data_IF_264114385776
#
_entry.id   IF_264114385776
#
_cell.length_a   1.000
_cell.length_b   1.000
_cell.length_c   1.000
_cell.angle_alpha   90.00
_cell.angle_beta   90.00
_cell.angle_gamma   90.00
#
_symmetry.space_group_name_H-M   'P 1'
#
loop_
_entity.id
_entity.type
_entity.pdbx_description
1 polymer ?
#
# COMPACT_ATOMS: atom_id res chain seq x y z
N UNK A 1 -2.71 6.61 27.91
CA UNK A 1 -3.57 7.29 26.85
C UNK A 1 -2.63 6.42 25.47
N UNK A 2 -1.29 6.88 25.58
CA UNK A 2 0.12 6.19 24.42
C UNK A 2 -0.65 4.93 23.72
N UNK A 3 -0.84 3.94 25.24
CA UNK A 3 -0.86 2.19 24.26
C UNK A 3 -2.57 2.31 24.16
N UNK A 4 -3.46 3.03 24.69
CA UNK A 4 -4.85 2.79 23.87
C UNK A 4 -4.72 3.27 22.11
N UNK A 5 -4.10 4.10 21.66
CA UNK A 5 -3.74 4.59 20.49
C UNK A 5 -3.25 4.04 19.44
N UNK A 6 -2.24 3.14 20.00
CA UNK A 6 -1.53 2.50 19.52
C UNK A 6 -2.49 0.88 18.91
N UNK A 7 -3.01 0.73 19.87
CA UNK A 7 -4.28 -0.81 19.94
C UNK A 7 -5.05 -0.74 18.87
N UNK A 8 -5.86 0.85 19.11
CA UNK A 8 -6.77 1.48 18.09
C UNK A 8 -6.52 1.40 16.43
N UNK A 9 -4.90 1.75 16.19
CA UNK A 9 -4.73 1.86 15.10
C UNK A 9 -4.20 0.42 14.53
N UNK A 10 -3.80 -0.57 15.54
CA UNK A 10 -3.11 -2.16 14.87
C UNK A 10 -4.67 -2.73 14.78
N UNK A 11 -5.77 -2.29 15.63
CA UNK A 11 -6.82 -3.21 15.63
C UNK A 11 -7.70 -2.77 14.10
N UNK A 12 -7.75 -1.31 13.61
CA UNK A 12 -7.94 -1.01 12.62
C UNK A 12 -7.01 -1.32 11.38
N UNK A 13 -5.89 -1.66 11.41
CA UNK A 13 -4.97 -2.30 10.46
C UNK A 13 -5.04 -3.88 10.20
N UNK A 14 -5.88 -4.24 11.59
CA UNK A 14 -5.89 -5.83 11.45
C UNK A 14 -7.49 -5.99 10.85
N UNK A 15 -8.25 -5.21 11.36
CA UNK A 15 -10.01 -5.36 10.41
C UNK A 15 -9.53 -4.83 9.11
N UNK A 16 -8.97 -3.94 8.38
CA UNK A 16 -8.65 -3.80 7.12
C UNK A 16 -7.64 -4.97 6.31
N UNK A 17 -7.08 -5.49 6.58
CA UNK A 17 -6.26 -6.85 6.57
C UNK A 17 -7.02 -7.67 6.32
N UNK A 18 -7.97 -8.12 7.26
CA UNK A 18 -8.58 -9.23 7.30
C UNK A 18 -10.01 -8.94 6.18
N UNK A 19 -10.44 -8.11 5.93
CA UNK A 19 -11.39 -7.45 4.98
C UNK A 19 -11.32 -8.07 3.46
N UNK A 20 -10.32 -8.34 3.33
CA UNK A 20 -10.51 -9.24 1.57
C UNK A 20 -10.58 -10.34 1.85
N UNK A 21 -10.02 -11.00 2.76
CA UNK A 21 -9.79 -12.23 3.68
C UNK A 21 -11.25 -13.17 3.57
N UNK A 22 -12.32 -12.28 4.46
CA UNK A 22 -13.12 -12.51 4.78
C UNK A 22 -14.45 -12.35 3.53
N UNK A 23 -14.24 -11.23 2.61
CA UNK A 23 -15.14 -11.42 1.62
C UNK A 23 -14.51 -12.41 0.59
N UNK A 24 -13.30 -12.78 0.43
CA UNK A 24 -12.99 -14.01 -0.56
C UNK A 24 -13.90 -15.10 0.07
N UNK A 25 -13.73 -15.63 1.40
CA UNK A 25 -14.24 -16.64 1.80
C UNK A 25 -15.67 -16.53 2.04
N UNK A 26 -16.26 -15.44 2.26
CA UNK A 26 -18.07 -15.23 1.92
C UNK A 26 -18.44 -15.82 0.80
N UNK A 27 -17.73 -15.23 -0.32
CA UNK A 27 -18.07 -15.08 -2.02
C UNK A 27 -17.56 -16.72 -2.06
N UNK A 28 -16.44 -17.61 -1.97
CA UNK A 28 -16.26 -19.30 -1.83
C UNK A 28 -17.02 -20.04 -1.21
N UNK A 29 -17.81 -19.47 0.05
CA UNK A 29 -19.07 -20.42 0.33
C UNK A 29 -20.64 -19.91 0.04
N UNK A 30 -20.87 -18.69 -0.61
CA UNK A 30 -22.22 -18.64 -1.25
C UNK A 30 -22.39 -18.51 -2.47
N UNK A 31 -21.54 -18.40 -3.53
CA UNK A 31 -21.16 -18.73 -4.94
C UNK A 31 -20.85 -19.77 -5.45
N UNK A 32 -21.53 -20.82 -6.60
CA UNK A 32 -20.98 -21.62 -7.27
C UNK A 32 -19.67 -21.89 -7.79
N UNK A 33 -18.95 -22.88 -7.74
CA UNK A 33 -17.46 -23.58 -7.86
C UNK A 33 -17.12 -22.55 -9.54
N UNK A 34 -17.98 -22.34 -10.37
CA UNK A 34 -17.76 -21.59 -11.82
C UNK A 34 -17.88 -20.40 -11.51
N UNK A 35 -18.41 -19.70 -10.09
CA UNK A 35 -18.56 -18.20 -9.89
C UNK A 35 -17.83 -17.93 -9.30
N UNK A 36 -16.97 -18.34 -8.23
CA UNK A 36 -16.08 -18.27 -7.34
C UNK A 36 -14.77 -18.45 -8.35
N UNK A 37 -14.74 -19.18 -9.03
CA UNK A 37 -13.04 -19.15 -10.22
C UNK A 37 -12.91 -18.17 -10.64
N UNK A 38 -13.92 -17.34 -10.93
CA UNK A 38 -13.83 -16.39 -12.27
C UNK A 38 -12.83 -15.40 -11.32
N UNK A 39 -11.84 -15.46 -12.88
CA UNK A 39 -10.83 -14.24 -12.80
C UNK A 39 -11.26 -13.00 -12.79
N UNK A 40 -12.39 -12.53 -13.11
CA UNK A 40 -12.99 -11.23 -12.91
C UNK A 40 -13.23 -10.99 -11.78
N UNK A 41 -13.56 -11.78 -10.38
CA UNK A 41 -14.33 -11.49 -9.16
C UNK A 41 -12.52 -11.52 -8.20
N UNK A 42 -11.55 -11.92 -8.73
CA UNK A 42 -10.46 -11.81 -7.99
C UNK A 42 -9.50 -10.65 -8.58
N UNK A 43 -9.41 -10.32 -10.03
CA UNK A 43 -8.98 -9.05 -9.88
C UNK A 43 -9.89 -7.80 -9.82
N UNK A 44 -11.27 -8.09 -9.71
CA UNK A 44 -11.95 -6.36 -8.70
C UNK A 44 -11.43 -6.52 -7.39
N UNK A 45 -11.57 -7.68 -6.74
CA UNK A 45 -11.14 -7.92 -5.11
C UNK A 45 -9.83 -7.50 -5.40
N UNK A 46 -8.55 -7.49 -6.04
CA UNK A 46 -7.13 -7.17 -6.06
C UNK A 46 -7.20 -5.63 -6.32
N UNK A 47 -7.97 -5.32 -7.86
CA UNK A 47 -7.55 -3.85 -8.06
C UNK A 47 -8.06 -3.14 -6.80
N UNK A 48 -9.54 -3.09 -6.75
CA UNK A 48 -10.50 -2.09 -6.19
C UNK A 48 -10.19 -2.01 -4.98
N UNK A 49 -10.55 -2.89 -3.90
CA UNK A 49 -10.27 -3.28 -2.55
C UNK A 49 -9.20 -3.25 -1.92
N UNK A 50 -8.06 -4.41 -2.76
CA UNK A 50 -6.45 -4.32 -1.95
C UNK A 50 -5.44 -2.98 -2.53
N UNK A 51 -5.74 -3.21 -4.10
CA UNK A 51 -4.70 -1.72 -4.14
C UNK A 51 -5.50 -0.31 -4.71
N UNK A 52 -6.39 -0.77 -4.54
CA UNK A 52 -6.79 0.98 -4.60
C UNK A 52 -7.21 1.52 -2.85
N UNK A 53 -8.07 0.36 -2.30
CA UNK A 53 -8.96 1.33 -0.98
C UNK A 53 -7.77 0.68 -0.20
N UNK A 54 -7.68 -0.58 0.60
CA UNK A 54 -6.94 -1.16 1.91
C UNK A 54 -5.52 -0.84 1.49
N UNK A 55 -4.60 -0.53 0.57
CA UNK A 55 -3.11 -0.59 0.60
C UNK A 55 -2.80 0.84 0.89
N UNK A 56 -3.29 1.72 0.86
CA UNK A 56 -3.39 3.18 0.91
C UNK A 56 -3.68 3.88 2.34
N UNK A 57 -4.99 3.10 2.70
CA UNK A 57 -5.62 3.39 3.78
C UNK A 57 -4.80 2.77 5.01
N UNK A 58 -4.19 1.53 4.74
CA UNK A 58 -3.05 1.06 5.63
C UNK A 58 -2.06 1.72 5.97
N UNK A 59 -1.11 2.27 5.01
CA UNK A 59 -0.14 2.72 4.69
C UNK A 59 -0.09 4.44 5.27
N UNK A 60 -1.39 5.05 5.14
CA UNK A 60 -1.45 6.06 5.48
C UNK A 60 -1.26 6.48 7.12
N UNK A 61 -2.19 5.24 7.84
CA UNK A 61 -2.24 5.60 8.88
C UNK A 61 -1.06 5.23 9.60
N UNK A 62 -0.27 4.53 9.17
CA UNK A 62 0.98 3.64 9.39
C UNK A 62 1.93 4.95 9.13
N UNK A 63 2.13 5.66 7.90
CA UNK A 63 3.42 6.15 7.85
C UNK A 63 2.83 7.89 8.50
N UNK A 64 1.64 8.50 8.49
CA UNK A 64 1.44 9.71 8.78
C UNK A 64 1.53 9.85 10.59
N UNK A 65 1.35 8.47 11.17
CA UNK A 65 1.78 8.27 12.37
C UNK A 65 3.05 8.44 12.70
N UNK A 66 3.88 8.40 11.98
CA UNK A 66 5.36 7.93 12.24
C UNK A 66 6.05 9.55 12.73
N UNK A 67 5.65 10.44 12.20
CA UNK A 67 6.15 12.17 12.37
C UNK A 67 5.04 12.63 13.31
N UNK A 68 3.69 12.29 12.17
CA UNK A 68 2.58 13.21 12.79
C UNK A 68 2.29 13.26 14.57
N UNK A 69 2.49 11.96 15.04
CA UNK A 69 2.54 11.63 16.65
C UNK A 69 3.13 13.21 17.22
N UNK A 70 4.42 13.05 16.94
CA UNK A 70 5.49 13.85 17.57
C UNK A 70 5.90 15.36 17.24
N UNK A 71 5.36 15.39 15.96
CA UNK A 71 4.50 17.06 15.39
C UNK A 71 3.68 17.22 16.40
N UNK A 72 2.65 16.44 16.79
CA UNK A 72 1.51 16.93 17.27
C UNK A 72 1.78 16.93 19.16
N UNK A 73 2.38 16.03 19.56
CA UNK A 73 3.14 15.98 20.80
C UNK A 73 4.78 16.90 21.53
N UNK A 74 4.81 17.79 19.72
CA UNK A 74 5.86 19.04 20.36
C UNK A 74 7.14 18.26 20.33
N UNK A 75 7.20 16.85 20.42
CA UNK A 75 8.95 15.88 21.04
C UNK A 75 9.79 15.89 19.52
N UNK A 76 9.42 16.13 18.57
CA UNK A 76 9.86 16.60 17.15
C UNK A 76 11.38 17.11 16.87
N UNK A 77 11.69 18.39 18.39
CA UNK A 77 12.23 19.24 17.92
C UNK A 77 13.40 18.09 19.47
N UNK A 78 12.91 17.67 20.45
CA UNK A 78 14.23 16.80 20.86
C UNK A 78 15.00 15.22 20.01
N UNK A 79 14.25 15.31 19.14
CA UNK A 79 14.41 14.24 17.84
C UNK A 79 15.67 15.26 17.23
N UNK A 80 15.53 16.87 17.00
CA UNK A 80 16.42 17.27 15.99
C UNK A 80 17.56 17.87 16.28
N UNK A 81 17.77 17.81 17.80
CA UNK A 81 18.75 17.95 18.92
C UNK A 81 19.68 17.08 18.80
N UNK A 82 19.40 15.84 18.46
CA UNK A 82 20.55 14.59 18.35
C UNK A 82 21.63 14.92 17.16
N UNK A 83 22.76 15.09 17.19
CA UNK A 83 23.96 15.25 16.24
C UNK A 83 24.14 14.13 15.42
N UNK A 84 23.12 13.79 14.73
CA UNK A 84 22.72 12.64 13.38
C UNK A 84 22.43 13.01 12.52
N UNK A 85 22.99 12.42 11.53
CA UNK A 85 22.68 12.92 9.75
C UNK A 85 20.79 12.31 10.27
N UNK A 86 20.21 13.59 9.48
CA UNK A 86 18.42 13.73 9.55
C UNK A 86 17.83 12.35 8.44
N UNK A 87 18.32 11.66 7.64
CA UNK A 87 18.43 10.48 7.43
C UNK A 87 18.32 9.13 7.57
N UNK A 88 19.34 8.84 8.74
CA UNK A 88 19.45 8.48 9.86
C UNK A 88 18.19 8.37 10.47
N UNK A 89 16.74 9.27 11.19
CA UNK A 89 16.01 9.39 12.10
C UNK A 89 14.76 9.15 10.58
N UNK A 90 14.67 9.67 9.29
CA UNK A 90 13.78 9.46 8.11
C UNK A 90 13.54 7.82 8.34
N UNK A 91 14.88 7.16 7.85
CA UNK A 91 14.83 6.09 7.26
C UNK A 91 14.51 4.61 8.43
N UNK A 92 14.98 4.63 9.52
CA UNK A 92 13.83 3.79 10.27
C UNK A 92 12.79 4.11 10.35
N UNK A 93 12.25 4.75 10.34
CA UNK A 93 10.49 5.49 10.36
C UNK A 93 9.52 4.89 9.16
N UNK A 94 10.24 5.15 8.10
CA UNK A 94 9.83 4.68 6.77
C UNK A 94 9.71 3.13 7.03
N UNK A 95 11.28 2.63 7.25
CA UNK A 95 11.66 0.97 7.14
C UNK A 95 10.44 0.40 8.32
N UNK A 96 9.83 0.88 9.60
CA UNK A 96 8.87 0.56 10.29
C UNK A 96 7.69 0.34 9.70
N UNK A 97 7.40 1.47 9.06
CA UNK A 97 5.68 1.60 8.03
C UNK A 97 6.01 0.20 7.22
N UNK A 98 6.84 0.64 6.21
CA UNK A 98 7.00 -0.71 5.59
C UNK A 98 7.05 -1.53 5.97
N UNK A 99 7.74 -2.28 6.79
CA UNK A 99 7.55 -3.79 7.51
C UNK A 99 6.21 -4.15 7.57
N UNK A 100 5.88 -3.14 8.42
CA UNK A 100 4.53 -3.39 9.17
C UNK A 100 3.02 -3.55 8.16
N UNK A 101 3.33 -2.97 7.22
CA UNK A 101 2.54 -2.54 6.29
C UNK A 101 2.39 -4.02 5.08
N UNK A 102 3.56 -4.05 5.04
CA UNK A 102 3.79 -5.08 3.92
C UNK A 102 3.49 -6.15 4.84
N UNK A 103 3.88 -6.85 5.37
CA UNK A 103 3.60 -7.97 5.99
C UNK A 103 1.83 -8.14 6.53
N UNK A 104 1.09 -6.97 6.85
CA UNK A 104 -0.28 -7.15 7.02
C UNK A 104 -1.09 -7.50 5.27
N UNK A 105 -0.54 -6.50 4.32
CA UNK A 105 -1.08 -6.36 3.27
C UNK A 105 -1.03 -7.56 2.30
N UNK A 106 0.45 -8.24 2.38
CA UNK A 106 1.00 -9.34 1.53
C UNK A 106 0.22 -10.72 2.36
N UNK A 107 0.36 -10.78 3.51
CA UNK A 107 -0.59 -11.87 4.10
C UNK A 107 -2.06 -11.92 3.68
N UNK A 108 -2.43 -10.37 3.80
CA UNK A 108 -3.88 -10.52 3.35
C UNK A 108 -4.28 -10.41 1.77
N UNK A 109 -3.30 -10.19 1.01
CA UNK A 109 -3.60 -10.54 -0.66
C UNK A 109 -3.37 -11.89 -0.86
N UNK A 110 -1.78 -12.97 -0.69
CA UNK A 110 -2.10 -13.75 -0.69
C UNK A 110 -2.71 -14.73 -0.06
N UNK A 111 -3.81 -14.75 1.15
CA UNK A 111 -4.80 -15.45 1.57
C UNK A 111 -6.37 -15.41 0.48
N UNK A 112 -6.76 -13.89 0.56
CA UNK A 112 -7.48 -13.28 -0.45
C UNK A 112 -7.27 -14.17 -1.98
N UNK A 113 -6.05 -14.36 -2.41
CA UNK A 113 -6.09 -14.94 -3.42
C UNK A 113 -6.04 -16.53 -3.50
N UNK A 114 -6.04 -17.06 -2.59
CA UNK A 114 -5.91 -18.96 -2.58
C UNK A 114 -7.30 -18.93 -1.80
N UNK A 115 -8.03 -18.29 -1.22
CA UNK A 115 -9.55 -18.51 -0.92
C UNK A 115 -10.48 -17.81 -1.90
N UNK A 116 -10.13 -17.42 -3.14
CA UNK A 116 -10.90 -16.91 -4.01
C UNK A 116 -10.43 -18.11 -5.02
N UNK A 117 -9.65 -18.96 -5.45
CA UNK A 117 -9.50 -19.44 -6.45
C UNK A 117 -9.85 -21.21 -6.11
N UNK A 118 -11.11 -21.39 -5.17
CA UNK A 118 -11.82 -22.53 -4.97
C UNK A 118 -11.51 -24.03 -4.23
N UNK A 119 -12.17 -23.82 -3.31
CA UNK A 119 -12.06 -24.66 -2.08
C UNK A 119 -11.28 -26.14 -1.89
N UNK A 120 -10.77 -25.98 -0.64
CA UNK A 120 -9.95 -26.83 -0.04
C UNK A 120 -8.25 -27.29 -1.16
N UNK A 121 -8.61 -27.39 -2.51
CA UNK A 121 -7.76 -27.93 -3.78
C UNK A 121 -6.52 -26.17 -3.71
N UNK A 122 -6.80 -25.29 -3.26
CA UNK A 122 -6.18 -23.73 -3.01
C UNK A 122 -4.50 -24.09 -2.44
N UNK A 123 -4.49 -25.09 -0.96
CA UNK A 123 -3.02 -25.29 -0.85
C UNK A 123 -2.81 -25.90 -1.65
N UNK A 124 -3.16 -26.77 -2.61
CA UNK A 124 -2.21 -27.73 -3.79
C UNK A 124 -2.06 -27.24 -4.47
N UNK A 125 -3.06 -26.08 -5.40
CA UNK A 125 -2.84 -24.81 -6.40
C UNK A 125 -1.48 -24.15 -6.09
N UNK A 126 -0.91 -23.75 -5.13
CA UNK A 126 0.11 -23.51 -4.52
C UNK A 126 1.31 -23.90 -4.86
N UNK A 127 1.17 -24.96 -5.16
CA UNK A 127 2.28 -26.11 -6.02
C UNK A 127 2.19 -25.87 -7.75
N UNK A 128 1.19 -25.90 -7.98
CA UNK A 128 0.77 -25.90 -9.17
C UNK A 128 0.27 -24.90 -10.33
N UNK A 129 1.05 -23.52 -10.24
CA UNK A 129 1.06 -22.12 -10.86
C UNK A 129 0.53 -20.89 -10.40
N UNK A 130 -0.29 -21.42 -8.91
CA UNK A 130 -0.35 -19.62 -7.88
C UNK A 130 -0.04 -19.13 -7.25
N UNK A 131 1.83 -20.22 -7.56
CA UNK A 131 2.71 -19.28 -6.82
C UNK A 131 3.22 -18.26 -7.42
N UNK A 132 3.44 -18.15 -8.48
CA UNK A 132 3.46 -16.66 -9.37
C UNK A 132 2.87 -15.79 -9.34
N UNK A 133 1.20 -15.97 -9.08
CA UNK A 133 0.41 -15.35 -8.54
C UNK A 133 0.40 -14.20 -7.60
N UNK A 134 0.65 -15.04 -6.45
CA UNK A 134 0.55 -14.75 -5.33
C UNK A 134 1.96 -14.07 -4.88
N UNK A 135 3.08 -14.52 -5.54
CA UNK A 135 3.96 -13.61 -5.69
C UNK A 135 4.18 -12.24 -6.11
N UNK A 136 3.67 -12.49 -7.38
CA UNK A 136 3.44 -11.23 -8.31
C UNK A 136 2.23 -9.96 -7.57
N UNK A 137 1.50 -10.66 -6.57
CA UNK A 137 0.67 -10.10 -5.84
C UNK A 137 1.58 -9.15 -4.48
N UNK A 138 2.45 -10.53 -3.82
CA UNK A 138 3.10 -9.98 -2.90
C UNK A 138 4.04 -8.90 -3.01
N UNK A 139 4.79 -8.51 -4.48
CA UNK A 139 6.04 -8.03 -5.60
C UNK A 139 5.15 -6.64 -5.56
N UNK A 140 3.51 -6.62 -5.91
CA UNK A 140 3.08 -5.36 -6.16
C UNK A 140 2.54 -4.62 -4.70
N UNK A 141 2.20 -5.69 -3.96
CA UNK A 141 1.64 -4.94 -2.69
C UNK A 141 2.95 -4.36 -2.16
N UNK A 142 3.79 -4.61 -1.88
CA UNK A 142 5.51 -4.09 -1.73
C UNK A 142 5.90 -2.85 -1.96
N UNK A 143 5.94 -3.03 -3.24
CA UNK A 143 6.09 -1.83 -4.24
C UNK A 143 5.29 -0.50 -3.89
N UNK A 144 3.73 -0.65 -4.02
CA UNK A 144 2.76 -0.05 -3.55
C UNK A 144 2.99 0.86 -1.64
N UNK A 145 3.40 -0.35 -1.17
CA UNK A 145 3.43 0.16 0.64
C UNK A 145 4.90 1.02 0.51
N UNK A 146 5.88 0.79 0.01
CA UNK A 146 6.86 1.23 0.08
C UNK A 146 6.66 2.86 -0.77
N UNK A 147 6.15 3.18 -1.91
CA UNK A 147 5.83 4.07 -2.44
C UNK A 147 4.85 5.10 -1.66
N UNK A 148 3.68 4.63 -1.30
CA UNK A 148 2.48 5.42 -0.70
C UNK A 148 3.35 5.68 1.04
N UNK A 149 4.12 4.63 1.13
CA UNK A 149 4.99 5.29 3.06
C UNK A 149 5.82 6.27 2.41
N UNK A 150 6.49 6.87 1.22
CA UNK A 150 7.07 7.98 1.40
C UNK A 150 6.50 8.53 1.10
N UNK A 151 5.23 8.99 0.89
CA UNK A 151 4.67 10.15 0.30
C UNK A 151 3.80 10.48 1.65
N UNK A 152 3.73 9.49 2.33
CA UNK A 152 2.49 9.96 3.64
C UNK A 152 3.77 9.83 4.67
N UNK A 153 4.70 9.81 4.93
CA UNK A 153 5.77 9.78 5.95
C UNK A 153 5.95 11.54 5.50
N UNK A 154 6.40 12.08 4.43
CA UNK A 154 6.64 13.35 4.05
C UNK A 154 5.19 13.93 4.42
N UNK A 155 3.97 14.06 4.22
CA UNK A 155 2.85 14.79 4.71
C UNK A 155 2.74 14.23 5.91
N UNK A 156 3.12 13.44 6.78
CA UNK A 156 2.77 13.57 8.32
C UNK A 156 3.74 14.73 9.28
N UNK A 157 5.10 15.10 8.40
CA UNK A 157 6.05 15.92 8.45
C UNK A 157 5.59 17.12 7.97
N UNK A 158 4.46 17.42 6.86
CA UNK A 158 4.57 18.94 6.10
C UNK A 158 3.14 19.42 7.29
N UNK A 159 2.39 18.88 7.18
CA UNK A 159 1.06 18.81 7.99
C UNK A 159 0.53 18.03 8.99
N UNK A 160 0.05 18.87 10.08
CA UNK A 160 -0.82 18.19 11.33
C UNK A 160 -1.83 17.17 10.75
N UNK A 161 -2.82 17.79 10.25
CA UNK A 161 -4.18 16.95 9.14
C UNK A 161 -3.49 16.14 8.16
N UNK A 162 -2.10 15.67 8.51
CA UNK A 162 -1.85 14.38 7.40
C UNK A 162 -2.80 13.45 6.69
N UNK A 163 -3.28 13.10 7.87
CA UNK A 163 -4.43 12.10 7.32
C UNK A 163 -5.61 12.48 6.26
N UNK A 164 -6.38 13.81 6.91
CA UNK A 164 -7.10 14.37 6.11
C UNK A 164 -6.22 14.58 4.89
N UNK A 165 -4.88 15.31 4.49
CA UNK A 165 -4.36 15.41 3.20
C UNK A 165 -4.32 13.66 2.52
N UNK A 166 -3.61 13.02 3.21
CA UNK A 166 -3.83 11.66 2.63
C UNK A 166 -4.57 11.38 2.22
N UNK A 167 -6.27 11.54 2.48
CA UNK A 167 -7.37 10.65 2.32
C UNK A 167 -7.78 11.46 1.02
N UNK A 168 -7.61 13.01 0.91
CA UNK A 168 -7.81 14.19 -0.33
C UNK A 168 -6.71 13.61 -1.20
N UNK A 169 -5.81 12.91 -1.29
CA UNK A 169 -4.99 12.55 -2.23
C UNK A 169 -5.14 11.05 -3.03
N UNK A 170 -5.89 10.30 -2.04
CA UNK A 170 -6.16 8.72 -2.56
C UNK A 170 -7.95 8.96 -3.02
N UNK A 171 -8.47 9.58 -2.57
CA UNK A 171 -10.01 9.91 -3.17
C UNK A 171 -9.90 10.41 -4.43
N UNK A 172 -8.98 11.39 -4.56
CA UNK A 172 -9.31 12.47 -5.55
C UNK A 172 -8.46 12.20 -6.95
N UNK A 173 -6.96 11.93 -6.03
CA UNK A 173 -5.84 11.59 -7.27
C UNK A 173 -5.98 10.62 -7.69
N UNK A 174 -5.99 9.21 -6.66
CA UNK A 174 -5.92 7.75 -7.37
C UNK A 174 -7.07 7.37 -7.88
N UNK A 175 -8.38 8.09 -7.07
CA UNK A 175 -9.62 7.59 -7.51
C UNK A 175 -10.07 8.17 -8.47
N UNK A 176 -10.07 9.42 -8.86
CA UNK A 176 -10.75 10.60 -9.41
C UNK A 176 -9.59 10.54 -10.87
N UNK A 177 -9.00 11.23 -10.34
CA UNK A 177 -7.91 12.07 -11.46
C UNK A 177 -6.89 11.20 -12.53
N UNK A 178 -6.89 9.86 -11.93
CA UNK A 178 -5.52 8.70 -12.66
C UNK A 178 -6.86 8.06 -13.87
N UNK A 179 -8.03 8.18 -13.16
CA UNK A 179 -9.16 7.11 -13.93
C UNK A 179 -9.23 8.36 -14.45
N UNK A 180 -9.72 9.46 -15.31
CA UNK A 180 -9.75 9.93 -16.31
C UNK A 180 -9.10 10.72 -17.17
N UNK A 181 -7.84 10.98 -16.81
CA UNK A 181 -6.54 11.27 -17.25
C UNK A 181 -5.52 10.12 -17.72
N UNK A 182 -5.39 9.66 -18.84
CA UNK A 182 -4.59 8.49 -19.08
C UNK A 182 -2.72 9.25 -19.06
N UNK A 183 -2.89 10.24 -18.86
CA UNK A 183 -1.43 11.16 -19.29
C UNK A 183 -1.28 10.86 -17.43
N UNK A 184 -1.63 11.00 -16.93
CA UNK A 184 -1.83 11.19 -15.28
C UNK A 184 -0.85 9.90 -14.68
N UNK A 185 -1.84 9.42 -15.29
CA UNK A 185 -1.32 7.56 -15.07
C UNK A 185 -0.22 7.09 -14.63
N UNK A 186 0.69 7.87 -15.71
CA UNK A 186 2.04 7.65 -14.74
C UNK A 186 2.77 8.08 -13.75
N UNK A 187 2.05 8.90 -12.68
CA UNK A 187 1.82 9.78 -11.73
C UNK A 187 1.46 8.65 -10.63
N UNK A 188 0.71 7.87 -11.18
CA UNK A 188 -0.48 6.94 -9.32
C UNK A 188 0.42 5.64 -9.55
N UNK A 189 0.52 5.76 -8.08
CA UNK A 189 0.62 4.37 -7.03
C UNK A 189 0.33 3.11 -7.38
N UNK A 190 -1.41 3.49 -7.67
CA UNK A 190 -1.62 2.56 -8.04
C UNK A 190 -1.60 1.66 -9.45
N UNK A 191 -1.16 2.87 -10.58
CA UNK A 191 -0.68 2.33 -11.57
C UNK A 191 0.26 1.47 -11.86
N UNK A 192 1.34 1.68 -10.79
CA UNK A 192 2.70 0.93 -10.34
C UNK A 192 2.19 -0.34 -10.15
N UNK A 193 1.59 -0.29 -9.34
CA UNK A 193 0.89 -1.48 -8.19
C UNK A 193 0.47 -2.26 -9.58
N UNK A 194 -0.18 -1.97 -9.99
CA UNK A 194 -1.14 -2.82 -11.44
C UNK A 194 -0.38 -3.66 -12.26
N UNK A 195 0.57 -2.14 -12.64
CA UNK A 195 1.92 -2.78 -13.77
C UNK A 195 2.67 -3.22 -13.33
N UNK A 196 3.15 -4.15 -11.90
CA UNK A 196 4.08 -4.51 -11.69
C UNK A 196 3.54 -6.20 -11.07
N UNK A 197 2.15 -5.97 -11.08
CA UNK A 197 1.03 -7.19 -10.61
C UNK A 197 0.89 -8.02 -12.30
N UNK A 198 0.45 -7.03 -13.32
CA UNK A 198 0.40 -7.85 -14.57
C UNK A 198 1.60 -8.00 -15.33
N UNK A 199 2.99 -7.25 -15.01
CA UNK A 199 4.29 -7.61 -15.61
C UNK A 199 4.65 -8.96 -15.32
N UNK A 200 3.99 -9.51 -13.64
CA UNK A 200 4.69 -10.88 -13.68
C UNK A 200 4.35 -11.66 -13.81
N UNK A 201 2.94 -11.34 -13.82
CA UNK A 201 1.75 -13.03 -14.15
C UNK A 201 0.95 -11.96 -15.10
N UNK A 202 1.24 -12.37 -16.53
CA UNK A 202 -0.17 -11.92 -17.47
C UNK A 202 -1.01 -12.76 -17.50
N UNK A 203 -0.80 -14.23 -17.17
CA UNK A 203 -1.85 -14.63 -17.50
C UNK A 203 -3.25 -14.64 -16.93
N UNK A 204 -3.08 -14.78 -15.24
CA UNK A 204 -3.98 -14.39 -14.05
C UNK A 204 -4.43 -13.34 -14.55
N UNK A 205 -3.85 -12.09 -14.89
CA UNK A 205 -4.71 -10.96 -14.58
C UNK A 205 -4.86 -10.15 -16.05
N UNK A 206 -4.82 -10.90 -16.96
CA UNK A 206 -4.93 -10.31 -18.27
C UNK A 206 -6.31 -9.13 -18.62
N UNK A 207 -7.23 -8.74 -17.74
CA UNK A 207 -8.35 -8.28 -17.43
C UNK A 207 -7.76 -6.76 -17.21
N UNK A 208 -6.67 -7.08 -16.43
CA UNK A 208 -6.41 -5.44 -15.96
C UNK A 208 -4.78 -4.83 -17.17
N UNK A 209 -4.92 -5.37 -18.25
CA UNK A 209 -4.00 -4.74 -19.37
C UNK A 209 -4.06 -3.67 -19.97
N UNK A 210 -5.61 -3.37 -20.41
CA UNK A 210 -5.92 -2.43 -21.22
C UNK A 210 -5.58 -0.91 -20.07
N UNK A 211 -5.36 -1.39 -18.71
CA UNK A 211 -5.21 0.03 -17.51
C UNK A 211 -4.42 0.18 -17.46
N UNK A 212 -2.95 -0.93 -17.25
CA UNK A 212 -1.76 -0.54 -17.06
C UNK A 212 -0.56 0.25 -18.04
N UNK A 213 0.46 0.40 -17.28
CA UNK A 213 1.47 1.29 -17.77
C UNK A 213 2.61 0.01 -18.17
N UNK A 214 3.86 0.49 -18.77
CA UNK A 214 4.92 -0.92 -19.16
C UNK A 214 5.45 -1.40 -17.73
N UNK A 215 5.24 -2.03 -17.73
CA UNK A 215 6.54 -2.65 -16.12
C UNK A 215 7.83 -1.90 -16.13
N UNK A 216 8.69 -1.66 -17.19
CA UNK A 216 9.82 -1.00 -16.68
C UNK A 216 9.97 0.62 -15.98
N UNK A 217 8.35 0.99 -17.13
CA UNK A 217 7.92 3.00 -16.65
C UNK A 217 7.92 2.43 -15.34
N UNK A 218 7.03 1.51 -14.77
CA UNK A 218 6.17 1.53 -13.66
C UNK A 218 7.63 1.28 -12.33
N UNK A 219 8.27 0.38 -12.77
CA UNK A 219 9.34 0.18 -11.36
C UNK A 219 10.51 1.68 -11.62
N UNK A 220 10.47 1.99 -12.43
CA UNK A 220 11.25 3.25 -12.76
C UNK A 220 10.25 4.74 -11.96
N UNK A 221 8.93 4.55 -12.25
CA UNK A 221 7.88 5.68 -11.74
C UNK A 221 8.22 5.43 -10.37
N UNK A 222 8.34 4.29 -9.61
CA UNK A 222 7.95 4.28 -8.15
C UNK A 222 9.39 4.24 -7.56
N UNK A 223 10.29 3.51 -7.99
CA UNK A 223 11.61 3.97 -7.29
C UNK A 223 11.66 5.56 -7.16
N UNK A 224 11.81 6.40 -8.43
CA UNK A 224 11.71 7.58 -8.80
C UNK A 224 11.24 8.10 -7.36
N UNK A 225 9.77 7.84 -7.37
CA UNK A 225 8.58 8.42 -6.37
C UNK A 225 9.48 8.53 -5.06
N UNK A 226 9.37 7.15 -4.69
CA UNK A 226 9.85 6.94 -3.30
C UNK A 226 11.69 7.52 -2.79
N UNK A 227 12.29 7.78 -4.23
CA UNK A 227 13.37 9.01 -3.96
C UNK A 227 12.89 10.40 -3.90
N UNK A 228 12.84 10.64 -4.43
CA UNK A 228 11.85 11.98 -4.80
C UNK A 228 11.10 12.04 -2.96
N UNK A 229 10.19 11.55 -2.50
CA UNK A 229 9.56 11.97 -1.30
C UNK A 229 10.38 11.85 -0.05
N UNK A 230 10.99 11.00 -0.19
CA UNK A 230 12.49 10.45 0.99
C UNK A 230 12.82 11.61 0.98
N UNK A 231 13.98 12.33 0.34
CA UNK A 231 14.71 13.25 -0.26
C UNK A 231 14.13 14.42 0.07
N UNK A 232 12.35 14.90 -0.18
CA UNK A 232 11.54 15.98 0.50
C UNK A 232 11.62 15.96 2.18
N UNK A 233 11.51 14.78 2.34
CA UNK A 233 10.99 14.39 4.21
C UNK A 233 12.49 14.98 4.52
N UNK A 234 13.60 14.30 4.25
CA UNK A 234 14.83 14.77 4.91
C UNK A 234 15.32 16.06 4.54
N UNK A 235 14.54 16.76 3.59
CA UNK A 235 14.99 18.14 3.07
C UNK A 235 14.33 19.28 3.85
N UNK A 236 13.31 18.76 4.42
CA UNK A 236 12.03 19.14 5.30
C UNK A 236 12.68 19.46 6.74
N UNK A 237 13.27 18.14 7.06
CA UNK A 237 13.67 18.15 8.53
C UNK A 237 14.79 18.62 9.18
N UNK A 238 15.61 19.17 7.68
CA UNK A 238 16.83 19.81 7.70
C UNK A 238 16.18 21.11 8.17
N UNK A 239 15.00 22.12 7.33
CA UNK A 239 15.07 22.89 7.46
C UNK A 239 13.84 23.53 8.73
N UNK A 240 13.93 22.75 9.49
CA UNK A 240 12.85 22.90 10.46
C UNK A 240 14.06 23.45 11.62
N UNK A 241 13.93 24.83 12.04
CA UNK A 241 14.66 25.52 12.94
C UNK A 241 14.25 24.98 14.30
N UNK A 242 14.82 24.91 15.65
CA UNK A 242 14.45 24.28 16.82
C UNK A 242 14.43 25.83 17.38
N UNK A 243 13.16 26.09 17.67
CA UNK A 243 13.35 27.52 18.68
C UNK A 243 13.62 27.34 19.98
#
# INVERSE_FOLDING_TARGET
>A
MRQLAIRSKLILILILALLPIGLSALVSATLSEDAASNHGFINTLLDGLLIAGILPIVTMVLATSSFGNELEDRTLSYLVLKPVPRWLIVLPKLMASIVVGSIALIVSGAVATLLGGSSIGAVLVVLDGSLQATLAVGVAVFVGVVTYAAIFTWAGLVTSRAIAFALIYVFLWEGLISSFLGGVRYLSVRGYSLAILHGLDDTSFEPLRERVIEFPAAVVGAAVTTAVFFWLTVRRLRQMDVP
#
